data_IF_076760997767
#
_entry.id   IF_076760997767
#
_cell.length_a   1.000
_cell.length_b   1.000
_cell.length_c   1.000
_cell.angle_alpha   90.00
_cell.angle_beta   90.00
_cell.angle_gamma   90.00
#
_symmetry.space_group_name_H-M   'P 1'
#
loop_
_entity.id
_entity.type
_entity.pdbx_description
1 polymer ?
#
# COMPACT_ATOMS: atom_id res chain seq x y z
N UNK A 1 13.00 -50.36 -0.67
CA UNK A 1 13.39 -49.29 0.02
C UNK A 1 11.92 -48.36 -0.39
N UNK A 2 11.04 -48.63 1.25
CA UNK A 2 9.80 -48.22 0.77
C UNK A 2 9.61 -46.78 0.97
N UNK A 3 9.68 -45.93 -0.34
CA UNK A 3 9.58 -44.26 -0.02
C UNK A 3 8.31 -43.90 0.68
N UNK A 4 8.15 -44.01 2.13
CA UNK A 4 7.23 -43.04 2.73
C UNK A 4 7.20 -41.69 2.64
N UNK A 5 7.19 -41.19 1.29
CA UNK A 5 6.95 -39.49 1.11
C UNK A 5 6.15 -38.95 2.38
N UNK A 6 6.40 -38.20 3.46
CA UNK A 6 5.55 -38.06 4.31
C UNK A 6 4.30 -37.41 3.71
N UNK A 7 3.08 -37.11 3.69
CA UNK A 7 2.01 -36.17 3.57
C UNK A 7 2.36 -34.80 3.77
N UNK A 8 2.30 -35.03 5.58
CA UNK A 8 2.70 -34.51 6.21
C UNK A 8 2.88 -32.80 5.73
N UNK A 9 4.04 -33.04 4.89
CA UNK A 9 5.14 -32.09 4.51
C UNK A 9 4.43 -30.83 3.50
N UNK A 10 3.28 -31.42 2.81
CA UNK A 10 2.34 -30.80 2.10
C UNK A 10 1.07 -30.37 2.22
N UNK A 11 0.67 -29.97 3.83
CA UNK A 11 -0.44 -29.80 4.17
C UNK A 11 -0.03 -28.27 5.11
N UNK A 12 1.40 -28.25 5.22
CA UNK A 12 2.12 -27.03 5.46
C UNK A 12 1.82 -25.93 4.51
N UNK A 13 1.73 -26.25 3.29
CA UNK A 13 2.01 -25.09 2.46
C UNK A 13 0.74 -24.56 2.11
N UNK A 14 -0.33 -25.29 2.17
CA UNK A 14 -1.96 -24.79 1.85
C UNK A 14 -2.76 -23.86 3.06
N UNK A 15 -1.77 -23.73 4.34
CA UNK A 15 -2.34 -23.18 5.25
C UNK A 15 -2.20 -21.44 5.69
N UNK A 16 -1.04 -21.00 5.09
CA UNK A 16 -0.97 -19.71 4.80
C UNK A 16 -1.73 -19.09 4.24
N UNK A 17 -3.08 -18.40 4.19
CA UNK A 17 -4.23 -17.07 3.20
C UNK A 17 -3.04 -16.23 3.50
N UNK A 18 -2.16 -15.97 2.05
CA UNK A 18 -1.90 -14.95 1.60
C UNK A 18 -2.95 -13.71 1.35
N UNK A 19 -3.67 -13.27 2.19
CA UNK A 19 -4.93 -12.54 2.61
C UNK A 19 -3.62 -11.01 1.86
N UNK A 20 -4.47 -10.50 1.15
CA UNK A 20 -3.99 -9.26 0.44
C UNK A 20 -4.67 -8.54 1.28
N UNK A 21 -4.36 -7.70 2.44
CA UNK A 21 -4.95 -6.57 3.40
C UNK A 21 -5.39 -5.66 2.50
N UNK A 22 -6.99 -5.43 2.88
CA UNK A 22 -7.89 -4.49 1.59
C UNK A 22 -7.28 -2.65 2.72
N UNK A 23 -6.25 -2.61 2.73
CA UNK A 23 -5.37 -1.34 3.42
C UNK A 23 -4.96 -0.51 2.26
N UNK A 24 -5.37 1.04 2.35
CA UNK A 24 -4.34 2.05 1.82
C UNK A 24 -3.24 2.18 2.55
N UNK A 25 -1.51 1.62 2.01
CA UNK A 25 -0.37 1.73 3.00
C UNK A 25 0.07 3.10 2.98
N UNK A 26 0.12 3.99 3.62
CA UNK A 26 1.40 5.52 3.25
C UNK A 26 2.49 4.96 3.71
N UNK A 27 3.55 4.92 3.07
CA UNK A 27 4.91 4.81 3.71
C UNK A 27 5.53 6.34 3.73
N UNK A 28 6.62 6.89 4.08
CA UNK A 28 7.14 7.87 4.29
C UNK A 28 8.23 8.22 4.77
N UNK A 29 9.13 8.26 3.87
CA UNK A 29 10.80 8.98 4.59
C UNK A 29 10.66 9.82 6.06
N UNK A 30 11.59 9.62 6.85
CA UNK A 30 11.55 9.86 8.36
C UNK A 30 11.75 11.36 8.13
N UNK A 31 12.15 12.20 7.26
CA UNK A 31 11.96 13.82 7.34
C UNK A 31 10.64 14.01 6.67
N UNK A 32 10.00 13.39 6.67
CA UNK A 32 8.36 13.88 5.92
C UNK A 32 7.24 13.58 7.41
N UNK A 33 8.15 12.81 8.52
CA UNK A 33 7.13 12.76 9.47
C UNK A 33 6.09 14.14 9.79
N UNK A 34 6.17 15.02 9.60
CA UNK A 34 4.86 16.19 10.08
C UNK A 34 3.89 16.39 9.01
N UNK A 35 4.91 16.24 7.53
CA UNK A 35 3.80 16.35 7.04
C UNK A 35 2.53 14.57 6.69
N UNK A 36 2.53 13.48 7.43
CA UNK A 36 2.57 12.30 7.21
C UNK A 36 1.71 12.56 8.48
N UNK A 37 1.93 12.92 9.49
CA UNK A 37 0.67 13.54 10.88
C UNK A 37 -0.42 14.14 10.06
N UNK A 38 -0.13 14.90 9.41
CA UNK A 38 -1.06 16.15 8.79
C UNK A 38 -1.92 15.68 7.87
N UNK A 39 -1.57 14.35 7.17
CA UNK A 39 -2.07 13.65 6.11
C UNK A 39 -3.12 12.77 7.05
N UNK A 40 -2.78 12.00 7.68
CA UNK A 40 -3.30 11.53 8.76
C UNK A 40 -4.63 11.98 9.60
N UNK A 41 -4.43 13.25 9.67
CA UNK A 41 -5.73 13.93 10.10
C UNK A 41 -6.89 14.43 9.45
N UNK A 42 -6.40 15.02 7.71
CA UNK A 42 -7.15 15.28 6.61
C UNK A 42 -7.51 14.31 6.44
N UNK A 43 -7.18 12.76 6.55
CA UNK A 43 -7.26 11.48 6.39
C UNK A 43 -9.11 11.21 6.81
N UNK A 44 -8.58 11.21 8.75
CA UNK A 44 -9.72 10.17 9.24
C UNK A 44 -10.51 11.76 9.77
N UNK A 45 -10.02 13.14 9.78
CA UNK A 45 -10.99 14.07 10.57
C UNK A 45 -11.68 14.44 9.60
N UNK A 46 -10.88 14.75 8.27
CA UNK A 46 -12.06 15.70 7.42
C UNK A 46 -12.67 15.15 6.34
N UNK A 47 -11.85 13.82 6.34
CA UNK A 47 -12.78 12.79 4.80
C UNK A 47 -13.13 11.48 5.55
N UNK A 48 -13.20 11.32 6.97
CA UNK A 48 -14.01 10.72 7.78
C UNK A 48 -13.38 8.84 7.24
N UNK A 49 -12.47 8.73 6.69
CA UNK A 49 -11.99 7.69 6.33
C UNK A 49 -11.58 6.95 7.59
N UNK A 50 -12.17 5.13 7.58
CA UNK A 50 -11.68 4.65 8.44
C UNK A 50 -10.43 4.38 8.87
N UNK A 51 -9.97 4.26 10.00
CA UNK A 51 -8.64 3.82 10.22
C UNK A 51 -8.24 2.80 10.13
N UNK A 52 -8.82 1.59 10.47
CA UNK A 52 -8.49 0.00 9.91
C UNK A 52 -8.02 0.34 8.67
N UNK A 53 -8.62 1.07 7.59
CA UNK A 53 -8.49 0.91 6.09
C UNK A 53 -6.90 1.95 5.62
N UNK A 54 -6.43 2.32 6.41
CA UNK A 54 -5.26 3.15 6.52
C UNK A 54 -4.14 3.09 7.78
N UNK A 55 -3.00 2.28 6.96
CA UNK A 55 -2.02 2.41 7.78
C UNK A 55 -0.40 3.33 6.99
N UNK A 56 0.10 3.57 8.29
CA UNK A 56 1.47 4.50 7.89
C UNK A 56 2.38 4.17 8.47
N UNK A 57 3.44 3.62 7.72
CA UNK A 57 4.82 3.39 8.11
C UNK A 57 6.03 4.12 7.48
N UNK A 58 6.95 4.45 8.50
CA UNK A 58 7.91 5.04 8.24
C UNK A 58 9.36 4.03 8.02
N UNK A 59 9.90 4.81 6.51
CA UNK A 59 11.29 3.61 6.28
C UNK A 59 11.69 4.62 4.82
N UNK A 60 13.07 4.21 5.11
CA UNK A 60 14.30 4.87 4.39
C UNK A 60 13.86 4.88 2.97
N UNK A 61 13.43 3.68 2.77
CA UNK A 61 13.18 3.29 1.26
C UNK A 61 11.52 3.38 0.75
N UNK A 62 10.60 4.21 1.25
CA UNK A 62 9.09 4.27 0.83
C UNK A 62 8.69 3.42 0.20
N UNK A 63 9.17 3.88 -1.35
CA UNK A 63 8.34 3.61 -2.22
C UNK A 63 8.67 1.77 -2.97
N UNK A 64 9.59 1.11 -1.84
CA UNK A 64 9.91 -0.15 -2.52
C UNK A 64 8.96 -0.85 -2.17
N UNK A 65 8.18 -1.92 -3.23
CA UNK A 65 6.78 -2.32 -3.59
C UNK A 65 6.63 -3.25 -2.06
N UNK A 66 5.45 -3.51 -1.52
CA UNK A 66 5.10 -4.17 -0.52
C UNK A 66 3.87 -4.75 -1.64
N UNK A 67 3.66 -6.17 -1.72
CA UNK A 67 2.86 -7.31 -2.13
C UNK A 67 1.21 -7.38 -1.08
N UNK A 68 1.14 -6.72 -0.21
CA UNK A 68 0.47 -6.95 1.01
C UNK A 68 -1.36 -5.85 1.32
N UNK A 69 -1.10 -4.72 0.14
CA UNK A 69 -1.98 -3.71 0.73
C UNK A 69 -3.07 -3.61 -1.15
N UNK A 70 -3.89 -2.85 -0.83
CA UNK A 70 -4.95 -2.67 -1.90
C UNK A 70 -4.44 -1.47 -1.97
N UNK A 71 -3.77 -0.59 -1.92
CA UNK A 71 -2.99 0.62 -2.75
C UNK A 71 -1.67 0.81 -1.74
N UNK A 72 -0.65 1.66 -2.19
CA UNK A 72 0.52 1.82 -1.95
C UNK A 72 0.81 3.28 -1.95
N UNK A 73 0.75 4.08 -1.32
CA UNK A 73 1.32 5.83 -1.93
C UNK A 73 2.15 5.55 -0.60
N UNK A 74 3.80 6.47 -1.37
CA UNK A 74 4.80 6.45 -0.80
C UNK A 74 5.37 8.11 -1.00
N UNK A 75 5.64 8.25 0.29
CA UNK A 75 6.41 9.74 0.35
C UNK A 75 7.25 9.89 0.42
N UNK A 76 8.66 10.59 -0.58
CA UNK A 76 9.72 10.52 -1.09
C UNK A 76 10.78 11.30 -0.07
N UNK A 77 11.86 11.57 0.10
CA UNK A 77 12.17 12.66 0.99
C UNK A 77 12.32 14.12 0.91
N UNK A 78 11.63 14.61 -0.89
CA UNK A 78 11.82 15.32 -1.20
C UNK A 78 10.31 15.92 -0.86
N UNK A 79 9.39 15.00 -0.38
CA UNK A 79 7.92 15.32 -0.03
C UNK A 79 7.02 15.03 -1.42
N UNK A 80 7.92 14.78 -2.55
CA UNK A 80 6.74 13.75 -3.71
C UNK A 80 6.03 12.54 -3.30
N UNK A 81 5.10 12.61 -3.33
CA UNK A 81 4.42 11.41 -3.95
C UNK A 81 4.25 10.18 -5.15
N UNK A 82 4.53 9.35 -4.73
CA UNK A 82 4.00 8.16 -5.62
C UNK A 82 3.39 7.19 -5.33
N UNK A 83 2.78 6.30 -6.22
CA UNK A 83 1.81 5.11 -6.49
C UNK A 83 2.24 3.93 -6.76
N UNK A 84 3.40 3.69 -6.30
CA UNK A 84 3.62 1.70 -6.73
C UNK A 84 2.81 1.16 -7.06
N UNK A 85 2.13 0.87 -6.07
CA UNK A 85 0.78 -0.02 -6.49
C UNK A 85 -0.77 0.24 -6.32
N UNK A 86 -1.50 0.00 -7.14
CA UNK A 86 -2.90 0.50 -7.41
C UNK A 86 -3.45 -1.17 -7.56
N UNK A 87 -4.21 -1.79 -7.20
CA UNK A 87 -5.06 -2.78 -7.16
C UNK A 87 -6.67 -3.03 -7.98
N UNK A 88 -7.22 -2.10 -7.39
CA UNK A 88 -8.56 -2.21 -7.70
C UNK A 88 -9.19 -0.93 -8.55
N UNK A 89 -9.91 -1.33 -9.24
CA UNK A 89 -10.46 -0.07 -10.60
C UNK A 89 -11.16 0.82 -8.95
N UNK A 90 -12.07 0.63 -8.37
CA UNK A 90 -12.75 1.07 -7.85
C UNK A 90 -11.45 2.66 -7.27
N UNK A 91 -10.29 1.73 -7.06
CA UNK A 91 -9.32 2.47 -5.72
C UNK A 91 -8.25 3.33 -6.96
N UNK A 92 -8.78 3.02 -8.36
CA UNK A 92 -8.39 4.17 -9.35
C UNK A 92 -8.82 5.06 -9.49
N UNK A 93 -10.17 4.98 -9.49
CA UNK A 93 -10.97 6.00 -9.82
C UNK A 93 -11.07 6.63 -8.54
N UNK A 94 -11.05 6.45 -7.56
CA UNK A 94 -11.01 7.47 -6.18
C UNK A 94 -9.94 8.07 -5.93
N UNK A 95 -8.69 7.79 -6.07
CA UNK A 95 -7.38 8.30 -5.86
C UNK A 95 -7.15 9.05 -7.01
N UNK A 96 -7.62 8.96 -8.78
CA UNK A 96 -7.58 8.77 -9.62
C UNK A 96 -8.22 10.28 -9.92
N UNK A 97 -9.64 10.63 -9.22
CA UNK A 97 -10.24 11.70 -9.38
C UNK A 97 -9.95 12.94 -8.73
N UNK A 98 -8.84 12.39 -7.42
CA UNK A 98 -8.73 13.44 -6.60
C UNK A 98 -7.25 14.12 -7.07
N UNK A 99 -6.59 13.36 -8.03
CA UNK A 99 -4.89 13.50 -8.82
C UNK A 99 -5.07 13.98 -10.19
N UNK A 100 -6.20 13.94 -11.13
CA UNK A 100 -6.23 14.03 -11.95
C UNK A 100 -6.17 14.76 -12.63
N UNK A 101 -4.97 15.83 -12.60
CA UNK A 101 -4.24 16.84 -12.92
C UNK A 101 -2.63 16.03 -13.79
N UNK A 102 -2.78 14.96 -13.00
CA UNK A 102 -0.96 14.28 -13.48
C UNK A 102 -1.11 12.62 -14.65
N UNK A 103 -2.36 12.82 -14.87
CA UNK A 103 -2.70 11.30 -15.84
C UNK A 103 -2.00 11.49 -17.31
N UNK A 104 -1.56 12.70 -17.50
CA UNK A 104 -0.89 12.75 -18.75
C UNK A 104 0.81 11.81 -18.68
N UNK A 105 1.29 11.38 -17.93
CA UNK A 105 2.34 10.58 -17.51
C UNK A 105 2.62 9.59 -17.21
N UNK A 106 1.35 8.60 -17.09
CA UNK A 106 1.13 7.50 -16.86
C UNK A 106 1.09 6.78 -18.05
N UNK A 107 0.60 7.29 -19.30
CA UNK A 107 0.80 6.37 -20.72
C UNK A 107 1.86 6.26 -21.81
N UNK A 108 2.58 6.79 -21.00
CA UNK A 108 4.48 6.32 -21.35
C UNK A 108 5.62 6.14 -21.14
N UNK A 109 5.14 4.79 -20.62
CA UNK A 109 6.67 3.33 -20.10
C UNK A 109 5.78 2.10 -20.40
#
# INVERSE_FOLDING_TARGET
>A
MKFTFSIGLLIIFYLIPIEAKEVILFSYHPSQSQMSQTLKKIMHENMDFPEELVEFIESEEPCKRKEVSAAHICIKENGEMDFPIIYTETMKETLGVFWSEFKDELKEK
#
